data_IF_547586751296
#
_entry.id   IF_547586751296
#
_cell.length_a   1.000
_cell.length_b   1.000
_cell.length_c   1.000
_cell.angle_alpha   90.00
_cell.angle_beta   90.00
_cell.angle_gamma   90.00
#
_symmetry.space_group_name_H-M   'P 1'
#
loop_
_entity.id
_entity.type
_entity.pdbx_description
1 polymer ?
#
# COMPACT_ATOMS: atom_id res chain seq x y z
N UNK A 1 -9.21 -16.13 -24.10
CA UNK A 1 -8.34 -15.92 -24.33
C UNK A 1 -6.80 -17.01 -24.19
N UNK A 2 -5.72 -16.58 -25.37
CA UNK A 2 -5.07 -17.62 -25.33
C UNK A 2 -3.94 -16.99 -24.29
N UNK A 3 -3.68 -18.00 -23.31
CA UNK A 3 -2.36 -17.86 -22.61
C UNK A 3 -1.33 -17.47 -23.13
N UNK A 4 -0.10 -16.63 -22.74
CA UNK A 4 1.32 -16.58 -23.31
C UNK A 4 1.45 -17.75 -22.43
N UNK A 5 2.78 -18.21 -23.51
CA UNK A 5 3.44 -19.50 -22.86
C UNK A 5 4.87 -18.77 -21.66
N UNK A 6 4.71 -17.65 -21.82
CA UNK A 6 5.98 -16.73 -21.11
C UNK A 6 5.20 -15.41 -20.22
N UNK A 7 5.94 -14.95 -18.89
CA UNK A 7 5.58 -14.04 -18.54
C UNK A 7 6.88 -13.77 -18.15
N UNK A 8 6.95 -12.03 -17.48
CA UNK A 8 7.94 -11.50 -16.65
C UNK A 8 7.35 -11.47 -15.54
N UNK A 9 8.40 -11.36 -14.37
CA UNK A 9 8.98 -11.43 -13.53
C UNK A 9 9.76 -10.22 -12.98
N UNK A 10 9.82 -9.71 -11.45
CA UNK A 10 10.99 -9.16 -10.84
C UNK A 10 11.62 -9.98 -10.31
N UNK A 11 13.26 -9.92 -9.67
CA UNK A 11 13.49 -11.01 -8.58
C UNK A 11 14.41 -10.06 -7.89
N UNK A 12 14.56 -10.63 -6.58
CA UNK A 12 15.54 -9.51 -5.62
C UNK A 12 17.08 -10.61 -5.79
N UNK A 13 17.70 -9.64 -6.95
CA UNK A 13 18.93 -10.12 -7.33
C UNK A 13 20.07 -9.53 -6.21
N UNK A 14 20.32 -8.42 -5.30
CA UNK A 14 21.12 -8.40 -4.53
C UNK A 14 20.29 -7.82 -3.28
N UNK A 15 20.95 -7.40 -2.24
CA UNK A 15 20.41 -6.54 -1.05
C UNK A 15 20.55 -5.54 -1.27
N UNK A 16 19.58 -4.31 -1.34
CA UNK A 16 20.30 -2.89 -0.81
C UNK A 16 21.26 -3.10 0.27
N UNK A 17 22.23 -2.19 0.01
CA UNK A 17 23.16 -1.66 1.70
C UNK A 17 22.18 -0.81 2.41
N UNK A 18 21.81 0.66 1.51
CA UNK A 18 21.08 1.07 2.68
C UNK A 18 19.70 1.62 1.60
N UNK A 19 19.41 2.58 0.74
CA UNK A 19 17.96 2.45 -0.33
C UNK A 19 18.54 1.75 -1.38
N UNK A 20 16.94 1.06 -1.32
CA UNK A 20 16.78 0.07 -3.11
C UNK A 20 17.32 0.52 -3.70
N UNK A 21 17.67 0.41 -4.91
CA UNK A 21 18.16 0.93 -6.36
C UNK A 21 17.80 0.01 -7.61
N UNK A 22 17.37 0.24 -8.16
CA UNK A 22 17.20 -0.55 -9.75
C UNK A 22 18.28 -1.37 -10.03
N UNK A 23 19.11 -1.75 -9.59
CA UNK A 23 20.84 -2.68 -10.02
C UNK A 23 20.53 -3.83 -8.87
N UNK A 24 19.66 -3.40 -7.37
CA UNK A 24 19.02 -4.71 -6.75
C UNK A 24 18.15 -5.68 -7.25
N UNK A 25 17.43 -5.23 -8.57
CA UNK A 25 16.74 -6.16 -9.19
C UNK A 25 16.89 -6.64 -10.81
N UNK A 26 16.23 -7.48 -10.74
CA UNK A 26 16.86 -8.37 -12.00
C UNK A 26 14.98 -8.97 -12.57
N UNK A 27 14.64 -8.04 -14.19
CA UNK A 27 13.43 -8.53 -14.98
C UNK A 27 14.03 -9.91 -14.78
N UNK A 28 13.07 -11.10 -15.58
CA UNK A 28 13.46 -12.30 -16.26
C UNK A 28 12.17 -12.66 -16.96
N UNK A 29 12.14 -13.37 -18.17
CA UNK A 29 11.28 -14.18 -18.24
C UNK A 29 11.06 -15.69 -18.48
N UNK A 30 9.95 -16.04 -17.48
CA UNK A 30 9.63 -17.20 -17.69
C UNK A 30 8.65 -18.01 -18.06
N UNK A 31 8.81 -19.23 -17.79
CA UNK A 31 7.80 -20.19 -18.56
C UNK A 31 6.41 -20.26 -17.76
N UNK A 32 5.11 -20.09 -18.05
CA UNK A 32 4.08 -20.48 -17.50
C UNK A 32 4.38 -21.48 -16.81
N UNK A 33 4.29 -22.33 -16.15
CA UNK A 33 4.25 -23.45 -15.50
C UNK A 33 3.12 -24.54 -15.81
N UNK A 34 3.16 -25.79 -15.80
CA UNK A 34 1.88 -26.65 -15.62
C UNK A 34 1.59 -27.01 -14.44
N UNK A 35 0.46 -26.29 -14.62
CA UNK A 35 -0.50 -26.40 -12.80
C UNK A 35 -0.71 -27.80 -12.47
N UNK A 36 -0.26 -28.19 -11.36
CA UNK A 36 -1.01 -28.90 -9.95
C UNK A 36 -2.53 -29.19 -9.70
N UNK A 37 -2.77 -30.66 -9.63
CA UNK A 37 -3.70 -30.46 -8.75
C UNK A 37 -3.77 -29.21 -8.08
N UNK A 38 -4.97 -28.68 -7.31
CA UNK A 38 -5.62 -27.54 -6.98
C UNK A 38 -5.14 -26.23 -6.50
N UNK A 39 -4.10 -26.08 -7.81
CA UNK A 39 -3.73 -24.66 -7.93
C UNK A 39 -4.42 -23.74 -9.32
N UNK A 40 -3.89 -22.98 -9.30
CA UNK A 40 -4.39 -21.89 -10.21
C UNK A 40 -3.71 -20.76 -10.79
N UNK A 41 -3.85 -20.77 -11.57
CA UNK A 41 -2.65 -19.40 -12.27
C UNK A 41 -3.59 -18.16 -12.65
N UNK A 42 -2.98 -17.14 -12.32
CA UNK A 42 -3.34 -15.79 -12.37
C UNK A 42 -2.90 -15.00 -12.92
N UNK A 43 -3.26 -14.26 -13.66
CA UNK A 43 -3.23 -12.50 -14.46
C UNK A 43 -3.19 -11.76 -13.54
N UNK A 44 -2.38 -10.96 -13.22
CA UNK A 44 -1.70 -9.77 -12.17
C UNK A 44 -2.27 -8.43 -12.86
N UNK A 45 -3.72 -7.68 -12.89
CA UNK A 45 -3.72 -6.63 -13.08
C UNK A 45 -3.12 -5.63 -12.58
N UNK A 46 -2.76 -5.31 -11.36
CA UNK A 46 -2.48 -4.71 -10.61
C UNK A 46 -1.20 -5.02 -9.11
N UNK A 47 -0.29 -4.30 -9.43
CA UNK A 47 0.55 -4.72 -8.02
C UNK A 47 0.78 -3.36 -6.76
N UNK A 48 0.77 -3.90 -5.29
CA UNK A 48 0.85 -2.41 -4.58
C UNK A 48 2.27 -2.70 -3.92
N UNK A 49 2.93 -1.66 -4.18
CA UNK A 49 4.48 -1.15 -3.53
C UNK A 49 4.41 -0.66 -2.21
N UNK A 50 4.80 -1.03 -1.19
CA UNK A 50 4.79 -1.31 -0.12
C UNK A 50 5.70 -0.87 1.14
N UNK A 51 6.10 -0.45 1.73
CA UNK A 51 6.86 -0.41 2.72
C UNK A 51 7.64 -1.18 3.25
N UNK A 52 6.75 -2.45 3.81
CA UNK A 52 7.23 -3.55 4.51
C UNK A 52 8.48 -4.45 3.39
N UNK A 53 8.54 -4.09 2.19
CA UNK A 53 8.80 -4.87 1.03
C UNK A 53 10.62 -4.46 0.94
N UNK A 54 10.68 -3.17 1.41
CA UNK A 54 12.33 -2.90 1.67
C UNK A 54 12.96 -3.59 3.08
N UNK A 55 11.94 -3.25 4.23
CA UNK A 55 12.53 -4.11 5.05
C UNK A 55 12.87 -5.74 4.79
N UNK A 56 11.77 -6.49 4.64
CA UNK A 56 12.09 -7.56 3.66
C UNK A 56 13.51 -7.82 2.86
N UNK A 57 13.86 -7.13 2.24
CA UNK A 57 15.18 -7.05 1.60
C UNK A 57 16.55 -7.16 2.06
N UNK A 58 15.92 -7.05 3.53
CA UNK A 58 17.74 -6.94 4.91
C UNK A 58 17.74 -8.59 4.63
N UNK A 59 19.14 -8.93 5.23
CA UNK A 59 19.20 -10.49 5.58
C UNK A 59 19.04 -10.98 7.21
N UNK A 60 18.84 -9.97 7.53
CA UNK A 60 18.42 -10.15 8.96
C UNK A 60 16.88 -10.33 9.21
N UNK A 61 16.41 -11.34 9.82
CA UNK A 61 15.20 -11.68 10.37
C UNK A 61 14.40 -10.17 11.05
N UNK A 62 13.44 -9.87 10.58
CA UNK A 62 12.81 -8.21 11.17
C UNK A 62 11.64 -9.12 11.46
N UNK A 63 10.45 -8.47 11.37
CA UNK A 63 8.74 -8.93 11.74
C UNK A 63 8.44 -9.98 11.20
N UNK A 64 9.17 -10.36 9.85
CA UNK A 64 8.82 -11.76 8.73
C UNK A 64 9.98 -11.74 8.22
N UNK A 65 9.99 -13.36 7.37
CA UNK A 65 11.06 -13.65 6.57
C UNK A 65 11.97 -12.80 5.71
N UNK A 66 12.95 -13.08 5.55
CA UNK A 66 13.69 -12.23 4.64
C UNK A 66 13.71 -12.67 3.19
N UNK A 67 13.45 -11.76 2.36
CA UNK A 67 13.03 -12.19 0.98
C UNK A 67 13.95 -12.72 0.41
N UNK A 68 14.02 -14.48 -0.23
CA UNK A 68 15.10 -14.85 -0.93
C UNK A 68 15.82 -14.00 -2.03
N UNK A 69 16.97 -14.22 -2.35
CA UNK A 69 17.32 -14.00 -3.60
C UNK A 69 17.08 -14.58 -4.40
N UNK A 70 17.17 -13.84 -5.99
CA UNK A 70 16.74 -14.89 -7.45
C UNK A 70 15.19 -15.14 -7.20
N UNK A 71 14.24 -14.75 -5.89
CA UNK A 71 13.29 -15.24 -6.19
C UNK A 71 11.92 -13.90 -6.43
N UNK A 72 10.97 -13.94 -6.90
CA UNK A 72 10.08 -13.30 -7.42
C UNK A 72 9.69 -12.52 -5.94
N UNK A 73 10.31 -10.86 -6.40
CA UNK A 73 10.17 -9.65 -5.23
C UNK A 73 8.54 -9.79 -4.62
N UNK A 74 7.72 -9.87 -3.80
CA UNK A 74 7.13 -10.19 -2.95
C UNK A 74 6.49 -8.86 -3.09
N UNK A 75 4.81 -8.87 -3.09
CA UNK A 75 3.84 -8.03 -3.39
C UNK A 75 2.62 -8.26 -3.40
N UNK A 76 1.85 -7.63 -2.82
CA UNK A 76 0.25 -8.00 -2.83
C UNK A 76 -0.24 -7.77 -4.01
N UNK A 77 -0.98 -8.60 -4.89
CA UNK A 77 -1.54 -8.39 -6.20
C UNK A 77 -2.89 -8.45 -6.29
N UNK A 78 -3.35 -7.74 -7.54
CA UNK A 78 -5.13 -8.60 -7.96
C UNK A 78 -5.23 -8.72 -9.30
N UNK A 79 -5.42 -9.77 -9.56
CA UNK A 79 -5.62 -10.51 -10.95
C UNK A 79 -6.80 -10.92 -10.90
N UNK A 80 -7.03 -11.79 -12.52
CA UNK A 80 -8.03 -12.92 -12.74
C UNK A 80 -7.70 -14.25 -12.68
N UNK A 81 -8.22 -15.04 -12.53
CA UNK A 81 -7.65 -16.43 -12.66
C UNK A 81 -7.85 -16.68 -14.54
N UNK A 82 -6.85 -17.73 -14.64
CA UNK A 82 -6.67 -17.86 -16.01
C UNK A 82 -6.88 -18.67 -16.82
N UNK A 83 -5.92 -20.22 -15.52
CA UNK A 83 -6.72 -21.56 -15.46
C UNK A 83 -6.48 -22.02 -13.86
N UNK A 84 -7.40 -22.87 -13.90
CA UNK A 84 -7.43 -23.28 -12.60
C UNK A 84 -7.54 -25.15 -12.41
N UNK A 85 -6.93 -25.55 -11.93
CA UNK A 85 -7.05 -27.41 -11.19
C UNK A 85 -7.65 -27.02 -10.08
N UNK A 86 -7.98 -25.56 -9.17
CA UNK A 86 -8.47 -26.17 -8.23
C UNK A 86 -10.36 -25.63 -7.62
N UNK A 87 -10.79 -26.33 -7.46
CA UNK A 87 -12.65 -26.68 -7.06
C UNK A 87 -13.12 -25.55 -6.55
N UNK A 88 -12.12 -24.85 -5.64
CA UNK A 88 -12.91 -23.47 -5.15
C UNK A 88 -12.50 -22.37 -6.08
N UNK A 89 -11.80 -22.47 -6.90
CA UNK A 89 -11.90 -21.12 -7.78
C UNK A 89 -11.91 -21.61 -9.62
N UNK A 90 -12.97 -20.87 -9.98
CA UNK A 90 -13.25 -20.90 -11.12
C UNK A 90 -12.29 -19.92 -12.18
N UNK A 91 -12.22 -20.15 -13.75
CA UNK A 91 -11.71 -19.12 -14.53
C UNK A 91 -11.77 -17.59 -14.88
N UNK A 92 -11.71 -16.99 -14.66
CA UNK A 92 -12.43 -15.26 -14.83
C UNK A 92 -12.73 -15.19 -13.61
N UNK A 93 -12.78 -15.76 -12.01
CA UNK A 93 -12.93 -14.77 -10.64
C UNK A 93 -11.61 -14.04 -10.61
N UNK A 94 -12.32 -12.82 -10.18
CA UNK A 94 -10.85 -11.69 -9.76
C UNK A 94 -10.67 -12.27 -8.35
N UNK A 95 -9.25 -12.12 -8.05
CA UNK A 95 -8.57 -12.25 -6.53
C UNK A 95 -7.91 -11.36 -6.11
N UNK A 96 -7.75 -11.53 -4.93
CA UNK A 96 -6.35 -10.76 -3.93
C UNK A 96 -5.69 -11.97 -4.00
N UNK A 97 -3.99 -11.72 -3.53
CA UNK A 97 -3.05 -12.80 -3.24
C UNK A 97 -1.63 -12.22 -3.63
N UNK A 98 -0.40 -12.92 -2.73
CA UNK A 98 0.74 -12.41 -2.32
C UNK A 98 1.62 -13.13 -3.52
N UNK A 99 1.25 -12.49 -4.91
CA UNK A 99 1.81 -12.98 -5.47
C UNK A 99 3.04 -12.32 -6.46
N UNK A 100 3.28 -11.43 -5.70
CA UNK A 100 4.72 -10.96 -5.99
C UNK A 100 4.49 -10.25 -7.49
N UNK A 101 5.73 -9.16 -7.84
CA UNK A 101 5.93 -8.60 -8.82
C UNK A 101 6.76 -9.21 -9.96
N UNK A 102 5.48 -9.87 -10.58
CA UNK A 102 5.23 -10.84 -11.87
C UNK A 102 3.76 -10.37 -12.29
N UNK A 103 4.31 -10.49 -13.64
CA UNK A 103 3.04 -10.33 -14.65
C UNK A 103 1.66 -11.72 -14.33
N UNK A 104 1.89 -12.97 -14.11
CA UNK A 104 1.49 -14.15 -13.89
C UNK A 104 1.69 -15.03 -12.46
N UNK A 105 0.85 -15.68 -11.66
CA UNK A 105 1.90 -15.90 -10.28
C UNK A 105 0.34 -17.24 -10.58
N UNK A 106 1.22 -18.60 -9.59
CA UNK A 106 0.50 -19.57 -9.17
C UNK A 106 0.40 -19.63 -7.73
N UNK A 107 -0.93 -20.04 -7.95
CA UNK A 107 -1.05 -20.42 -6.22
C UNK A 107 -2.26 -21.90 -5.54
N UNK A 108 -2.18 -22.13 -4.60
CA UNK A 108 -2.56 -22.91 -3.96
C UNK A 108 -4.02 -22.89 -3.39
N UNK A 109 -4.74 -21.68 -3.80
CA UNK A 109 -5.69 -20.70 -3.58
C UNK A 109 -5.60 -20.78 -2.18
N UNK A 110 -4.36 -20.86 -0.88
CA UNK A 110 -4.91 -21.10 0.53
C UNK A 110 -4.85 -19.67 0.88
N UNK A 111 -4.32 -18.62 0.22
CA UNK A 111 -4.04 -17.55 0.66
C UNK A 111 -5.05 -16.45 -0.11
N UNK A 112 -5.71 -17.11 -1.29
CA UNK A 112 -6.29 -16.01 -2.04
C UNK A 112 -7.42 -15.76 -1.59
N UNK A 113 -8.28 -14.27 -1.59
CA UNK A 113 -9.48 -14.15 -1.54
C UNK A 113 -10.22 -13.92 -2.76
N UNK A 114 -11.33 -14.43 -3.24
CA UNK A 114 -12.19 -13.42 -4.38
C UNK A 114 -12.46 -12.41 -4.02
N UNK A 115 -12.58 -11.67 -5.17
CA UNK A 115 -13.22 -10.43 -4.72
C UNK A 115 -14.58 -10.30 -5.51
N UNK A 116 -15.29 -9.17 -5.16
CA UNK A 116 -16.96 -8.86 -5.86
C UNK A 116 -16.32 -7.07 -6.08
N UNK A 117 -16.20 -7.53 -7.48
CA UNK A 117 -16.03 -5.64 -8.69
C UNK A 117 -16.99 -5.17 -9.11
N UNK A 118 -18.28 -5.51 -8.74
CA UNK A 118 -19.52 -5.57 -9.31
C UNK A 118 -19.61 -3.69 -8.77
N UNK A 119 -19.16 -2.45 -7.75
CA UNK A 119 -19.18 -1.90 -7.60
C UNK A 119 -17.83 -1.24 -6.88
N UNK A 120 -16.99 -2.37 -6.43
CA UNK A 120 -15.50 -1.00 -6.42
C UNK A 120 -14.24 -2.00 -7.25
N UNK A 121 -13.63 -1.16 -7.78
CA UNK A 121 -12.79 -1.02 -8.47
C UNK A 121 -11.89 -2.30 -8.37
N UNK A 122 -10.83 -2.75 -8.87
CA UNK A 122 -9.81 -3.66 -9.05
C UNK A 122 -8.68 -3.36 -7.93
N UNK A 123 -8.15 -2.29 -8.61
CA UNK A 123 -7.49 -1.34 -7.72
C UNK A 123 -7.15 -1.33 -6.37
N UNK A 124 -9.04 -1.06 -6.16
CA UNK A 124 -8.96 -0.25 -4.47
C UNK A 124 -9.01 -1.28 -3.60
N UNK A 125 -8.98 -2.68 -3.38
CA UNK A 125 -8.81 -3.91 -2.89
C UNK A 125 -7.12 -4.34 -2.49
N UNK A 126 -6.27 -3.00 -3.28
CA UNK A 126 -4.75 -3.14 -2.80
C UNK A 126 -4.65 -1.22 -1.87
N UNK A 127 -5.69 -0.62 -1.79
CA UNK A 127 -5.88 0.51 -1.48
C UNK A 127 -6.67 1.00 -0.20
N UNK A 128 -7.95 1.59 -0.73
CA UNK A 128 -8.86 1.98 0.11
C UNK A 128 -10.00 0.77 0.79
N UNK A 129 -9.73 -0.24 -0.05
CA UNK A 129 -10.28 -1.23 0.80
C UNK A 129 -9.54 -2.78 1.19
N UNK A 130 -8.35 -2.40 0.77
CA UNK A 130 -7.21 -3.43 1.39
C UNK A 130 -6.53 -2.97 2.73
N UNK A 131 -5.06 -3.45 2.55
CA UNK A 131 -4.49 -3.26 3.60
C UNK A 131 -4.49 -1.85 4.16
N UNK A 132 -3.67 -1.07 2.98
CA UNK A 132 -4.12 0.25 3.58
C UNK A 132 -5.31 1.28 4.17
N UNK A 133 -6.25 1.06 3.97
CA UNK A 133 -7.55 1.64 3.93
C UNK A 133 -7.93 1.18 5.57
N UNK A 134 -7.48 -0.45 5.80
CA UNK A 134 -7.74 -1.41 6.93
C UNK A 134 -6.96 -1.16 7.91
N UNK A 135 -5.41 -0.40 7.78
CA UNK A 135 -4.79 0.45 8.54
C UNK A 135 -4.93 1.49 9.34
N UNK A 136 -5.59 2.22 7.93
CA UNK A 136 -6.37 3.57 8.19
C UNK A 136 -7.44 3.65 9.44
N UNK A 137 -7.96 2.40 8.58
CA UNK A 137 -9.41 2.31 9.80
C UNK A 137 -8.85 2.38 11.33
N UNK A 138 -8.35 0.96 10.87
CA UNK A 138 -7.79 0.60 12.67
C UNK A 138 -7.50 1.38 13.79
N UNK A 139 -6.23 1.69 13.02
CA UNK A 139 -5.63 2.94 13.84
C UNK A 139 -6.39 4.28 14.10
N UNK A 140 -7.27 4.67 13.44
CA UNK A 140 -8.09 6.41 13.97
C UNK A 140 -9.40 5.88 14.43
N UNK A 141 -9.86 4.23 14.03
CA UNK A 141 -10.89 4.04 15.33
C UNK A 141 -10.50 3.50 16.50
N UNK A 142 -9.85 2.58 16.40
CA UNK A 142 -9.41 1.42 17.45
C UNK A 142 -8.81 2.23 18.36
N UNK A 143 -6.88 2.65 17.67
CA UNK A 143 -5.96 3.16 18.80
C UNK A 143 -6.14 4.54 18.71
N UNK A 144 -6.18 5.06 18.08
CA UNK A 144 -6.77 6.65 18.49
C UNK A 144 -8.07 7.20 19.04
N UNK A 145 -8.85 6.50 18.76
CA UNK A 145 -10.11 6.66 19.16
C UNK A 145 -10.88 8.20 18.65
N UNK A 146 -10.57 8.78 17.88
CA UNK A 146 -10.67 10.42 17.53
C UNK A 146 -12.08 10.39 17.38
N UNK A 147 -12.27 11.82 17.93
CA UNK A 147 -13.64 12.05 18.12
C UNK A 147 -14.35 13.54 17.94
N UNK A 148 -15.05 13.67 17.67
CA UNK A 148 -15.92 14.67 16.63
C UNK A 148 -15.28 15.81 17.52
N UNK A 149 -14.62 17.00 16.49
CA UNK A 149 -14.10 18.04 17.25
C UNK A 149 -12.56 18.21 17.15
N UNK A 150 -11.82 17.15 17.23
CA UNK A 150 -10.91 16.84 17.70
C UNK A 150 -9.99 17.39 16.37
N UNK A 151 -8.59 17.73 16.54
CA UNK A 151 -7.53 17.99 15.58
C UNK A 151 -7.09 16.38 15.41
N UNK A 152 -7.17 16.05 14.03
CA UNK A 152 -6.12 14.61 13.37
C UNK A 152 -4.90 15.23 12.71
N UNK A 153 -3.95 14.91 12.89
CA UNK A 153 -2.65 15.37 12.48
C UNK A 153 -2.34 14.32 11.53
N UNK A 154 -1.68 14.32 10.16
CA UNK A 154 -1.42 13.14 9.10
C UNK A 154 0.01 12.86 8.88
N UNK A 155 0.77 12.82 8.99
CA UNK A 155 1.85 12.72 7.81
C UNK A 155 1.67 11.78 6.64
N UNK A 156 2.71 11.91 5.77
CA UNK A 156 2.75 11.43 4.42
C UNK A 156 0.81 11.42 3.99
N UNK A 157 0.27 12.43 4.44
CA UNK A 157 -1.28 12.94 4.09
C UNK A 157 -1.83 12.50 2.52
N UNK A 158 -1.05 12.46 1.76
CA UNK A 158 -1.14 11.94 0.08
C UNK A 158 -0.86 10.49 -0.15
N UNK A 159 -0.16 9.89 0.87
CA UNK A 159 0.07 8.47 0.72
C UNK A 159 -1.01 7.73 0.78
N UNK A 160 -0.71 6.09 0.18
CA UNK A 160 -2.32 4.85 0.22
C UNK A 160 -3.02 4.96 1.85
N UNK A 161 -1.77 5.06 3.10
CA UNK A 161 -2.61 5.59 4.30
C UNK A 161 -3.19 6.47 4.72
N UNK A 162 -2.56 7.35 4.54
CA UNK A 162 -2.82 9.27 5.02
C UNK A 162 -3.65 9.35 4.77
N UNK A 163 -4.30 9.22 3.80
CA UNK A 163 -5.34 9.87 2.32
C UNK A 163 -6.22 9.30 2.72
N UNK A 164 -6.27 7.69 3.18
CA UNK A 164 -7.93 7.38 3.74
C UNK A 164 -8.00 7.73 5.35
N UNK A 165 -6.81 7.95 5.92
CA UNK A 165 -6.85 8.37 7.19
C UNK A 165 -7.81 9.65 7.07
N UNK A 166 -7.36 10.56 6.52
CA UNK A 166 -7.73 12.10 6.98
C UNK A 166 -9.49 12.12 6.29
N UNK A 167 -9.71 11.61 5.64
CA UNK A 167 -11.28 11.28 4.94
C UNK A 167 -11.64 10.87 5.89
N UNK A 168 -11.79 9.77 6.17
CA UNK A 168 -12.35 9.07 7.63
C UNK A 168 -12.27 9.91 8.43
N UNK A 169 -10.80 10.70 9.01
CA UNK A 169 -11.41 11.67 10.10
C UNK A 169 -12.51 12.79 9.74
N UNK A 170 -12.63 13.07 8.19
CA UNK A 170 -13.46 14.22 8.22
C UNK A 170 -14.62 13.40 7.95
N UNK A 171 -15.34 12.31 8.00
CA UNK A 171 -16.20 12.04 7.91
C UNK A 171 -16.93 11.08 9.91
N UNK A 172 -16.05 11.55 10.21
CA UNK A 172 -15.93 11.19 11.75
C UNK A 172 -16.30 12.71 12.55
N UNK A 173 -16.13 14.22 12.03
CA UNK A 173 -16.33 15.05 12.21
C UNK A 173 -15.02 15.96 12.59
N UNK A 174 -13.97 15.38 12.57
CA UNK A 174 -12.60 15.67 13.26
C UNK A 174 -12.19 16.66 11.99
N UNK A 175 -11.17 17.93 12.66
CA UNK A 175 -10.25 18.90 11.69
C UNK A 175 -9.37 17.93 11.00
N UNK A 176 -9.30 17.54 9.51
CA UNK A 176 -8.23 17.04 9.36
C UNK A 176 -7.34 17.76 8.70
N UNK A 177 -5.49 17.69 9.42
CA UNK A 177 -4.49 18.31 9.25
C UNK A 177 -3.59 17.33 8.38
N UNK A 178 -3.11 17.73 6.89
CA UNK A 178 -1.95 16.78 6.53
C UNK A 178 -0.85 17.32 6.26
N UNK A 179 0.17 16.53 6.49
CA UNK A 179 1.83 16.71 6.08
C UNK A 179 2.26 15.66 4.92
N UNK A 180 2.27 16.51 3.61
CA UNK A 180 2.81 16.56 2.31
C UNK A 180 4.45 16.81 1.83
N UNK A 181 4.82 16.44 1.05
CA UNK A 181 6.04 17.02 0.33
C UNK A 181 5.51 17.75 -0.81
N UNK A 182 5.66 18.85 -0.92
CA UNK A 182 5.59 19.68 -1.84
C UNK A 182 4.80 20.34 -2.37
N UNK A 183 3.96 21.34 -2.97
CA UNK A 183 2.95 22.31 -3.12
C UNK A 183 1.71 21.30 -3.73
N UNK A 184 2.60 20.79 -4.70
CA UNK A 184 0.78 20.20 -5.79
C UNK A 184 0.57 18.55 -4.68
N UNK A 185 1.48 18.20 -3.88
CA UNK A 185 0.72 17.02 -3.16
C UNK A 185 -0.47 17.46 -1.87
N UNK A 186 0.13 19.43 -1.47
CA UNK A 186 -0.58 19.88 -0.24
C UNK A 186 -1.70 20.08 -1.11
N UNK A 187 -1.73 20.80 -2.68
CA UNK A 187 -2.79 21.10 -3.29
C UNK A 187 -3.93 19.63 -3.12
N UNK A 188 -3.73 18.59 -3.94
CA UNK A 188 -3.87 17.50 -3.78
C UNK A 188 -5.04 17.04 -2.66
N UNK A 189 -4.05 17.04 -1.74
CA UNK A 189 -4.35 16.91 -0.33
C UNK A 189 -5.76 17.89 0.48
N UNK A 190 -5.82 18.77 -0.10
CA UNK A 190 -7.00 19.98 0.16
C UNK A 190 -8.19 19.54 -0.34
N UNK A 191 -7.74 19.96 -1.57
CA UNK A 191 -8.87 19.75 -2.99
C UNK A 191 -9.66 18.58 -3.37
N UNK A 192 -8.94 17.76 -3.31
CA UNK A 192 -9.09 16.49 -3.85
C UNK A 192 -9.89 15.13 -2.73
N UNK A 193 -9.03 15.43 -1.55
CA UNK A 193 -9.21 14.46 -0.15
C UNK A 193 -9.95 14.99 0.53
N UNK A 194 -10.34 16.46 0.78
CA UNK A 194 -10.95 17.08 1.55
C UNK A 194 -10.43 17.41 2.95
N UNK A 195 -8.98 17.56 3.03
CA UNK A 195 -8.31 17.62 4.28
C UNK A 195 -8.86 19.36 4.90
N UNK A 196 -8.59 19.73 5.69
CA UNK A 196 -8.52 21.16 6.49
C UNK A 196 -7.76 21.90 6.05
N UNK A 197 -6.20 21.40 6.07
CA UNK A 197 -4.81 21.75 5.73
C UNK A 197 -4.05 21.19 5.09
N UNK A 198 -3.31 21.23 4.52
CA UNK A 198 -2.11 20.64 4.42
C UNK A 198 -0.67 21.49 4.79
N UNK A 199 0.56 21.00 4.84
CA UNK A 199 1.80 21.96 5.53
C UNK A 199 2.31 21.02 4.55
N UNK A 200 3.34 21.67 3.54
CA UNK A 200 4.47 21.45 2.70
C UNK A 200 5.97 21.05 3.56
N UNK A 201 6.21 19.88 4.37
CA UNK A 201 7.17 20.35 5.05
C UNK A 201 8.55 19.86 4.44
N UNK A 202 9.07 20.38 3.32
CA UNK A 202 10.18 21.27 2.54
C UNK A 202 10.11 22.59 1.96
N UNK A 203 9.10 22.93 3.06
CA UNK A 203 8.80 24.77 3.04
C UNK A 203 9.72 24.93 4.16
N UNK A 204 10.59 26.11 4.14
CA UNK A 204 11.58 26.66 4.94
C UNK A 204 11.16 27.18 6.38
N UNK A 205 9.66 27.33 6.40
CA UNK A 205 8.82 28.14 6.91
C UNK A 205 8.04 26.62 7.99
N UNK A 206 7.98 25.47 7.21
CA UNK A 206 7.03 24.57 7.55
C UNK A 206 6.60 24.15 8.80
N UNK A 207 7.49 24.04 9.85
CA UNK A 207 6.45 24.36 11.19
C UNK A 207 6.00 25.60 11.98
N UNK A 208 6.15 26.43 11.13
CA UNK A 208 5.04 28.10 11.51
C UNK A 208 4.01 27.76 10.69
N UNK A 209 3.85 26.94 9.88
CA UNK A 209 2.98 26.78 8.97
C UNK A 209 2.28 25.59 9.06
N UNK A 210 2.55 24.65 10.19
CA UNK A 210 1.99 23.66 11.27
C UNK A 210 1.15 23.89 12.57
N UNK A 211 1.86 24.73 13.09
CA UNK A 211 1.53 25.45 14.16
C UNK A 211 -0.07 26.73 13.88
N UNK A 212 0.32 27.59 12.61
CA UNK A 212 -0.59 28.00 12.40
C UNK A 212 -1.60 27.08 11.74
N UNK A 213 -2.07 26.41 10.93
CA UNK A 213 -2.59 25.10 10.39
C UNK A 213 -3.44 24.03 12.06
N UNK A 214 -2.95 24.14 12.87
CA UNK A 214 -3.55 23.46 14.10
C UNK A 214 -3.59 24.46 15.68
N UNK A 215 -4.51 26.01 15.60
CA UNK A 215 -4.21 26.71 16.27
C UNK A 215 -4.91 26.77 17.23
N UNK A 216 -5.45 25.32 17.78
CA UNK A 216 -6.31 24.55 18.88
C UNK A 216 -5.28 23.33 19.62
N UNK A 217 -4.18 23.45 19.12
CA UNK A 217 -3.36 21.57 18.91
C UNK A 217 -3.35 20.77 18.38
N UNK A 218 -3.18 20.41 18.51
CA UNK A 218 -3.09 18.30 18.03
C UNK A 218 -4.14 17.53 19.05
N UNK A 219 -5.09 17.13 18.89
CA UNK A 219 -5.48 15.97 19.42
C UNK A 219 -4.64 14.08 19.23
N UNK A 220 -4.61 14.27 17.86
CA UNK A 220 -4.01 12.90 17.78
C UNK A 220 -3.13 12.90 16.55
N UNK A 221 -2.14 11.54 16.15
CA UNK A 221 -1.54 11.97 15.14
C UNK A 221 -1.10 10.59 14.59
N UNK A 222 -1.21 10.45 13.20
CA UNK A 222 -1.40 9.79 12.80
C UNK A 222 0.21 9.33 12.34
N UNK A 223 0.73 8.67 12.50
CA UNK A 223 2.29 8.85 11.80
C UNK A 223 2.86 7.77 10.81
N UNK A 224 2.92 7.82 10.04
CA UNK A 224 3.84 7.16 8.81
C UNK A 224 4.96 7.40 8.50
N UNK A 225 6.01 8.11 8.92
CA UNK A 225 7.28 8.82 8.18
C UNK A 225 8.26 8.48 9.08
N UNK A 226 7.85 8.81 10.43
CA UNK A 226 9.26 9.04 11.79
C UNK A 226 10.47 10.25 11.18
N UNK A 227 11.57 10.77 11.97
CA UNK A 227 12.22 11.30 12.24
C UNK A 227 12.12 12.87 12.39
N UNK A 228 13.12 13.91 11.71
CA UNK A 228 12.44 15.04 11.67
C UNK A 228 11.07 15.73 11.85
N UNK A 229 9.81 14.95 10.41
CA UNK A 229 9.07 15.57 10.40
C UNK A 229 7.64 14.94 11.76
N UNK A 230 8.24 13.61 12.56
CA UNK A 230 7.76 13.27 13.49
C UNK A 230 8.31 14.12 15.22
N UNK A 231 9.20 14.27 14.97
CA UNK A 231 9.83 15.51 16.53
C UNK A 231 8.92 16.54 16.04
N UNK A 232 9.13 16.93 15.14
CA UNK A 232 8.51 18.43 15.15
C UNK A 232 6.51 18.18 15.56
N UNK A 233 6.08 16.70 15.38
CA UNK A 233 4.71 16.65 15.79
C UNK A 233 4.54 16.44 17.15
N UNK A 234 5.64 16.85 18.12
CA UNK A 234 5.12 16.34 19.57
C UNK A 234 5.37 17.47 20.54
#
# INVERSE_FOLDING_TARGET
MTISSHFRRIVLATRPDQTASPDNFRLETVAVPELSEGQVLIKNHFLSLDPYMRVRMNAEKGYAEPQALNETMIGGTVGTIVASKNPRYAVGEQVIGMLGWSEMGVSDGVLLRKLDTTHIPLSAYLGAVGMPGMTAWYGLTQIMQAKEGETVLVSAASGAVGSVVGQLAKLRGCRAVGIAGGPEKCQYVRDELGFDACVDYKASDWEEQLLAATPAGIDAIFENVGGEVFDACL
#
